data_IF_364615466518
#
_entry.id   IF_364615466518
#
_cell.length_a   1.000
_cell.length_b   1.000
_cell.length_c   1.000
_cell.angle_alpha   90.00
_cell.angle_beta   90.00
_cell.angle_gamma   90.00
#
_symmetry.space_group_name_H-M   'P 1'
#
loop_
_entity.id
_entity.type
_entity.pdbx_description
1 polymer ?
#
# COMPACT_ATOMS: atom_id res chain seq x y z
N UNK A 1 4.50 12.49 -14.39
CA UNK A 1 4.62 10.97 -15.29
C UNK A 1 2.95 10.82 -15.24
N UNK A 2 2.46 10.34 -15.91
CA UNK A 2 0.88 9.68 -15.83
C UNK A 2 1.29 8.31 -15.56
N UNK A 3 0.76 8.08 -14.65
CA UNK A 3 0.62 6.95 -13.91
C UNK A 3 -0.28 5.98 -14.21
N UNK A 4 0.16 4.42 -15.60
CA UNK A 4 -0.39 4.18 -15.59
C UNK A 4 -1.57 3.34 -14.69
N UNK A 5 -1.13 2.76 -13.30
CA UNK A 5 -1.86 2.24 -12.32
C UNK A 5 -2.46 3.16 -11.22
N UNK A 6 -3.24 2.37 -10.52
CA UNK A 6 -3.82 3.18 -9.56
C UNK A 6 -3.32 3.25 -8.20
N UNK A 7 -2.92 4.29 -7.82
CA UNK A 7 -2.10 4.98 -6.62
C UNK A 7 -2.87 4.28 -5.55
N UNK A 8 -2.17 4.14 -4.38
CA UNK A 8 -3.26 3.33 -2.93
C UNK A 8 -2.56 4.59 -2.03
N UNK A 9 -3.98 5.04 -1.91
CA UNK A 9 -3.81 5.71 -0.40
C UNK A 9 -3.58 5.28 1.07
N UNK A 10 -3.33 5.93 1.70
CA UNK A 10 -3.40 5.95 3.64
C UNK A 10 -4.50 4.99 3.96
N UNK A 11 -6.14 5.38 3.48
CA UNK A 11 -7.26 4.06 3.65
C UNK A 11 -7.21 2.78 3.12
N UNK A 12 -6.41 2.91 1.91
CA UNK A 12 -6.07 1.43 1.15
C UNK A 12 -5.12 0.63 1.41
N UNK A 13 -4.06 1.41 2.50
CA UNK A 13 -3.09 0.57 3.51
C UNK A 13 -3.35 0.30 4.84
N UNK A 14 -4.26 0.92 5.00
CA UNK A 14 -5.12 0.83 6.62
C UNK A 14 -5.93 -0.53 6.26
N UNK A 15 -6.80 -0.42 5.43
CA UNK A 15 -7.53 -1.86 4.74
C UNK A 15 -6.51 -2.86 4.98
N UNK A 16 -5.56 -2.48 4.05
CA UNK A 16 -4.79 -3.83 3.85
C UNK A 16 -4.43 -4.53 5.42
N UNK A 17 -3.80 -3.59 6.31
CA UNK A 17 -3.50 -4.14 7.70
C UNK A 17 -4.55 -4.80 8.32
N UNK A 18 -5.79 -4.26 8.38
CA UNK A 18 -6.54 -4.77 9.14
C UNK A 18 -7.16 -5.94 8.47
N UNK A 19 -7.43 -6.41 7.21
CA UNK A 19 -7.53 -7.29 6.35
C UNK A 19 -6.36 -8.41 6.31
N UNK A 20 -5.29 -8.30 6.04
CA UNK A 20 -4.50 -9.27 6.37
C UNK A 20 -3.96 -9.56 7.67
N UNK A 21 -4.58 -8.81 8.79
CA UNK A 21 -3.84 -9.15 10.33
C UNK A 21 -2.50 -8.88 10.54
N UNK A 22 -1.86 -7.78 9.85
CA UNK A 22 -0.64 -7.12 9.93
C UNK A 22 -0.40 -7.09 11.16
N UNK A 23 0.63 -8.07 11.96
CA UNK A 23 1.51 -7.80 13.54
C UNK A 23 2.27 -6.31 13.34
N UNK A 24 1.32 -5.62 14.65
CA UNK A 24 1.76 -3.97 14.93
C UNK A 24 3.80 -4.15 15.10
N UNK A 25 4.50 -5.12 14.99
CA UNK A 25 5.80 -4.94 15.38
C UNK A 25 6.31 -4.94 13.32
N UNK A 26 5.53 -5.04 12.69
CA UNK A 26 6.01 -5.24 11.22
C UNK A 26 5.25 -3.87 10.33
N UNK A 27 4.48 -3.27 11.07
CA UNK A 27 3.54 -2.40 10.36
C UNK A 27 4.67 -1.63 10.16
N UNK A 28 5.33 -0.69 10.50
CA UNK A 28 6.50 0.34 10.00
C UNK A 28 7.47 -0.35 9.32
N UNK A 29 7.48 -1.71 8.88
CA UNK A 29 8.92 -2.11 7.65
C UNK A 29 7.83 -2.21 6.55
N UNK A 30 6.65 -2.25 6.45
CA UNK A 30 5.69 -2.68 5.44
C UNK A 30 5.12 -1.24 5.26
N UNK A 31 4.89 -0.01 5.98
CA UNK A 31 5.05 0.88 5.90
C UNK A 31 6.06 1.87 4.83
N UNK A 32 7.79 1.37 5.37
CA UNK A 32 8.63 2.25 5.04
C UNK A 32 8.61 1.23 3.31
N UNK A 33 8.57 0.27 3.32
CA UNK A 33 9.00 -0.11 1.95
C UNK A 33 7.72 0.15 0.85
N UNK A 34 6.14 0.54 1.14
CA UNK A 34 5.72 1.08 0.67
C UNK A 34 6.15 2.28 -0.26
N UNK A 35 6.34 3.06 1.29
CA UNK A 35 7.25 4.56 0.94
C UNK A 35 9.02 4.73 0.42
N UNK A 36 9.54 3.48 0.19
CA UNK A 36 10.52 3.66 -0.68
C UNK A 36 9.78 3.52 -2.30
N UNK A 37 8.73 2.93 -2.33
CA UNK A 37 8.18 3.21 -3.89
C UNK A 37 7.57 3.56 -4.03
N UNK A 38 6.91 4.46 -2.99
CA UNK A 38 5.47 5.64 -3.12
C UNK A 38 5.59 6.73 -4.75
N UNK A 39 6.53 6.98 -5.46
CA UNK A 39 6.02 7.26 -6.46
C UNK A 39 5.75 6.61 -7.48
N UNK A 40 5.44 5.36 -7.38
CA UNK A 40 4.73 4.31 -8.48
C UNK A 40 3.63 3.87 -8.04
N UNK A 41 3.62 3.70 -6.64
CA UNK A 41 2.18 2.73 -5.51
C UNK A 41 1.62 3.67 -5.09
N UNK A 42 2.09 5.21 -3.98
CA UNK A 42 1.44 5.63 -3.31
C UNK A 42 0.82 7.18 -4.15
N UNK A 43 -0.80 7.42 -3.56
CA UNK A 43 -1.04 8.13 -3.58
C UNK A 43 -0.92 9.63 -2.96
N UNK A 44 0.91 9.98 -2.63
CA UNK A 44 1.08 10.78 -1.53
C UNK A 44 1.77 12.28 -2.59
N UNK A 45 1.76 13.14 -2.20
CA UNK A 45 2.31 14.76 -2.79
C UNK A 45 3.90 14.57 -2.36
N UNK A 46 4.20 15.39 -3.35
CA UNK A 46 6.26 15.13 -3.12
C UNK A 46 6.14 16.17 -2.11
N UNK A 47 5.56 16.90 -1.19
CA UNK A 47 5.63 17.56 0.08
C UNK A 47 5.59 16.62 1.34
N UNK A 48 4.69 15.36 0.97
CA UNK A 48 4.09 14.93 2.04
C UNK A 48 5.49 14.10 2.71
N UNK A 49 5.60 14.21 3.83
CA UNK A 49 6.49 13.31 4.61
C UNK A 49 6.39 11.86 5.07
N UNK A 50 7.59 11.13 5.28
CA UNK A 50 7.38 10.05 5.76
C UNK A 50 6.56 9.90 7.14
N UNK A 51 6.72 10.63 7.89
CA UNK A 51 5.98 10.68 9.11
C UNK A 51 4.46 10.84 9.13
N UNK A 52 4.00 11.93 8.05
CA UNK A 52 2.87 11.99 7.86
C UNK A 52 1.94 11.40 7.25
N UNK A 53 2.98 10.99 6.14
CA UNK A 53 1.73 9.59 5.51
C UNK A 53 1.65 7.90 6.79
N UNK A 54 2.74 8.00 7.67
CA UNK A 54 2.37 6.83 8.66
C UNK A 54 1.62 7.37 9.77
N UNK A 55 1.64 8.65 9.95
CA UNK A 55 0.48 8.91 10.87
C UNK A 55 -1.07 9.30 10.25
N UNK A 56 -1.56 9.56 8.68
CA UNK A 56 -2.44 9.17 8.12
C UNK A 56 -3.15 7.85 7.79
N UNK A 57 -2.31 6.77 7.55
CA UNK A 57 -2.48 5.32 7.43
C UNK A 57 -2.94 5.15 9.01
N UNK A 58 -2.00 5.82 10.24
CA UNK A 58 -2.48 5.10 11.56
C UNK A 58 -3.63 5.59 12.12
N UNK A 59 -4.54 6.89 11.83
CA UNK A 59 -5.59 7.70 11.83
C UNK A 59 -6.90 6.92 10.81
N UNK A 60 -6.47 6.57 9.75
CA UNK A 60 -7.37 5.33 9.47
C UNK A 60 -7.44 4.38 9.67
N UNK A 61 -6.26 3.32 9.88
CA UNK A 61 -6.37 2.16 10.64
C UNK A 61 -7.28 2.09 12.04
N UNK A 62 -6.95 3.41 12.80
CA UNK A 62 -7.76 3.65 14.25
C UNK A 62 -9.50 4.08 14.09
N UNK A 63 -9.30 4.50 13.29
CA UNK A 63 -10.99 4.92 12.37
C UNK A 63 -11.76 3.37 11.82
N UNK A 64 -11.00 2.72 11.03
CA UNK A 64 -11.26 1.09 11.00
C UNK A 64 -12.13 -0.02 12.03
N UNK A 65 -10.83 0.42 12.92
CA UNK A 65 -10.74 -0.63 13.86
C UNK A 65 -11.71 0.23 14.94
N UNK A 66 -12.31 1.25 15.46
CA UNK A 66 -13.50 2.19 16.00
C UNK A 66 -14.88 1.13 15.42
N UNK A 67 -14.98 0.88 14.26
CA UNK A 67 -15.99 0.53 13.29
C UNK A 67 -16.43 -0.93 13.72
N UNK A 68 -15.47 -1.68 14.38
CA UNK A 68 -15.19 -2.96 14.83
C UNK A 68 -14.68 -3.64 13.76
N UNK A 69 -15.02 -5.06 14.32
CA UNK A 69 -14.53 -6.23 12.93
C UNK A 69 -16.00 -7.62 13.23
N UNK A 70 -16.07 -7.60 11.91
CA UNK A 70 -16.97 -8.77 11.88
C UNK A 70 -16.76 -10.01 10.85
N UNK A 71 -15.75 -10.20 9.70
CA UNK A 71 -15.07 -10.76 9.45
C UNK A 71 -14.67 -10.20 8.15
N UNK A 72 -13.83 -10.67 7.22
CA UNK A 72 -12.70 -9.89 6.43
C UNK A 72 -13.66 -9.58 5.08
N UNK A 73 -14.56 -9.74 4.82
CA UNK A 73 -15.35 -9.71 3.60
C UNK A 73 -16.57 -8.38 4.00
N UNK A 74 -16.90 -8.69 5.01
CA UNK A 74 -17.42 -7.75 5.64
C UNK A 74 -16.92 -6.46 6.50
N UNK A 75 -15.63 -6.08 6.62
CA UNK A 75 -14.79 -4.85 6.55
C UNK A 75 -14.74 -4.20 5.57
N UNK A 76 -14.83 -4.86 4.28
CA UNK A 76 -15.28 -3.88 3.09
C UNK A 76 -16.21 -3.29 2.66
N UNK A 77 -17.45 -3.52 3.80
CA UNK A 77 -18.68 -2.80 3.66
C UNK A 77 -18.25 -1.25 4.55
N UNK A 78 -17.13 -1.25 5.78
CA UNK A 78 -16.77 -0.41 6.57
C UNK A 78 -16.04 0.73 5.88
N UNK A 79 -15.28 0.32 4.83
CA UNK A 79 -14.34 1.22 3.93
C UNK A 79 -15.16 2.11 3.01
N UNK A 80 -16.60 1.60 3.13
CA UNK A 80 -17.54 2.31 1.87
C UNK A 80 -17.73 3.42 1.99
N UNK A 81 -17.49 4.17 2.84
CA UNK A 81 -17.91 5.84 3.12
C UNK A 81 -17.49 6.03 1.52
N UNK A 82 -18.51 6.40 0.88
CA UNK A 82 -17.98 6.98 -0.62
C UNK A 82 -17.71 8.32 -0.94
N UNK A 83 -18.07 9.55 -0.06
CA UNK A 83 -17.41 10.32 -0.46
C UNK A 83 -15.62 10.46 0.15
N UNK A 84 -15.00 9.36 0.80
CA UNK A 84 -14.09 9.48 1.44
C UNK A 84 -12.98 7.92 0.14
N UNK A 85 -13.48 7.17 0.18
CA UNK A 85 -13.31 6.40 -0.58
C UNK A 85 -12.40 6.68 -1.71
N UNK A 86 -11.07 6.78 -2.35
CA UNK A 86 -10.82 6.82 -3.76
C UNK A 86 -11.46 5.59 -5.02
N UNK A 87 -12.08 5.60 -5.65
CA UNK A 87 -12.29 4.57 -6.54
C UNK A 87 -11.64 4.38 -7.62
N UNK A 88 -11.14 2.97 -7.96
CA UNK A 88 -10.41 2.84 -9.46
C UNK A 88 -11.69 2.93 -10.54
N UNK A 89 -13.35 2.61 -10.04
CA UNK A 89 -13.97 3.01 -11.44
C UNK A 89 -15.37 3.48 -10.48
N UNK A 90 -15.92 4.44 -11.46
CA UNK A 90 -16.72 5.14 -11.01
C UNK A 90 -18.12 4.44 -10.05
N UNK A 91 -18.29 2.93 -10.58
CA UNK A 91 -19.57 2.28 -10.29
C UNK A 91 -19.80 1.53 -8.30
N UNK A 92 -19.96 2.32 -8.29
CA UNK A 92 -20.27 2.36 -6.38
C UNK A 92 -20.76 0.54 -6.02
N UNK A 93 -21.39 0.45 -6.85
CA UNK A 93 -22.52 -0.98 -6.47
C UNK A 93 -21.02 -1.94 -6.84
N UNK A 94 -20.26 -2.16 -7.03
CA UNK A 94 -19.13 -2.69 -6.61
C UNK A 94 -17.74 -2.63 -6.25
N UNK A 95 -17.89 -1.61 -5.26
CA UNK A 95 -16.96 -1.02 -4.45
C UNK A 95 -16.23 -2.41 -3.60
N UNK A 96 -17.26 -3.49 -3.06
CA UNK A 96 -16.74 -4.67 -2.14
C UNK A 96 -15.69 -5.03 -3.66
N UNK A 97 -16.09 -5.66 -4.29
CA UNK A 97 -14.86 -6.33 -5.75
C UNK A 97 -13.80 -5.64 -5.69
N UNK A 98 -13.79 -3.84 -5.60
CA UNK A 98 -12.80 -3.18 -5.94
C UNK A 98 -11.95 -3.48 -5.09
N UNK A 99 -12.43 -3.40 -3.63
CA UNK A 99 -11.74 -3.13 -2.58
C UNK A 99 -10.91 -4.48 -2.59
N UNK A 100 -11.71 -6.07 -2.81
CA UNK A 100 -10.52 -6.73 -2.25
C UNK A 100 -9.35 -6.70 -3.29
N UNK A 101 -9.82 -6.48 -4.77
CA UNK A 101 -8.67 -6.53 -5.62
C UNK A 101 -7.50 -5.69 -5.24
N UNK A 102 -7.51 -4.45 -4.83
CA UNK A 102 -6.80 -3.26 -3.96
C UNK A 102 -6.00 -4.22 -2.99
N UNK A 103 -6.59 -5.18 -1.89
CA UNK A 103 -5.99 -5.38 -1.01
C UNK A 103 -4.94 -7.07 -1.72
N UNK A 104 -5.81 -7.81 -2.68
CA UNK A 104 -4.78 -8.63 -2.88
C UNK A 104 -3.21 -7.57 -3.78
N UNK A 105 -3.88 -6.54 -4.81
CA UNK A 105 -2.50 -5.65 -5.59
C UNK A 105 -1.39 -5.62 -4.72
N UNK A 106 -1.93 -5.19 -2.87
CA UNK A 106 -1.42 -4.37 -2.07
C UNK A 106 0.04 -5.78 -1.43
N UNK A 107 -1.01 -7.00 -1.47
CA UNK A 107 -0.23 -7.96 -1.02
C UNK A 107 0.65 -8.60 -1.97
N UNK A 108 0.49 -8.69 -3.17
CA UNK A 108 1.16 -9.16 -4.31
C UNK A 108 2.53 -7.57 -4.23
N UNK A 109 2.41 -6.41 -4.00
CA UNK A 109 3.26 -5.90 -3.90
C UNK A 109 4.57 -5.94 -3.06
N UNK A 110 4.00 -5.95 -1.75
CA UNK A 110 4.16 -6.69 -0.46
C UNK A 110 5.24 -7.78 -0.45
N UNK A 111 4.42 -8.83 -1.49
CA UNK A 111 5.26 -10.02 -1.13
C UNK A 111 5.96 -10.46 -2.67
N UNK A 112 6.82 -9.63 -3.69
CA UNK A 112 7.28 -9.75 -5.11
C UNK A 112 7.72 -11.36 -5.34
N UNK A 113 7.90 -12.15 -4.67
CA UNK A 113 8.09 -13.60 -4.86
C UNK A 113 7.12 -14.47 -5.06
N UNK A 114 5.78 -13.68 -4.62
CA UNK A 114 4.39 -14.47 -5.23
C UNK A 114 4.23 -14.76 -6.31
N UNK A 115 3.79 -15.27 -7.57
CA UNK A 115 3.52 -15.17 -8.58
C UNK A 115 2.40 -15.35 -8.94
N UNK A 116 1.62 -16.22 -8.36
CA UNK A 116 0.51 -16.66 -8.63
C UNK A 116 -0.25 -17.24 -7.08
N UNK A 117 -1.56 -16.67 -7.03
CA UNK A 117 -2.69 -17.11 -6.19
C UNK A 117 -4.01 -17.80 -7.17
N UNK A 118 -4.19 -19.29 -6.70
CA UNK A 118 -5.52 -19.38 -6.90
C UNK A 118 -6.78 -18.87 -6.54
N UNK A 119 -7.70 -18.45 -7.46
CA UNK A 119 -9.17 -17.93 -7.19
C UNK A 119 -10.08 -18.08 -7.33
N UNK A 120 -11.23 -18.64 -6.44
CA UNK A 120 -12.04 -19.27 -6.85
C UNK A 120 -13.55 -17.78 -6.96
N UNK A 121 -13.26 -17.54 -8.14
CA UNK A 121 -14.07 -16.34 -8.50
C UNK A 121 -15.50 -16.34 -8.23
N UNK A 122 -16.13 -17.33 -8.55
CA UNK A 122 -17.37 -17.82 -8.37
C UNK A 122 -17.93 -17.79 -6.89
N UNK A 123 -17.34 -18.38 -5.94
CA UNK A 123 -16.92 -18.40 -4.18
C UNK A 123 -16.78 -16.71 -3.67
N UNK A 124 -15.73 -16.20 -4.13
CA UNK A 124 -15.82 -14.68 -3.90
C UNK A 124 -16.28 -13.50 -3.98
N UNK A 125 -17.03 -13.77 -4.96
CA UNK A 125 -17.97 -13.07 -5.91
C UNK A 125 -19.41 -12.98 -4.81
N UNK A 126 -19.66 -14.47 -4.70
CA UNK A 126 -20.94 -15.13 -3.63
C UNK A 126 -20.71 -14.12 -2.31
N UNK A 127 -19.59 -14.50 -1.47
CA UNK A 127 -18.74 -14.37 -0.31
C UNK A 127 -18.88 -12.40 -0.26
N UNK A 128 -18.92 -11.67 -0.94
CA UNK A 128 -18.90 -10.37 -1.16
C UNK A 128 -20.47 -10.08 -1.49
N UNK A 129 -20.75 -10.87 -1.54
CA UNK A 129 -22.71 -10.30 -1.49
C UNK A 129 -23.27 -10.03 -2.96
N UNK A 130 -22.80 -10.73 -3.73
CA UNK A 130 -23.54 -10.87 -5.43
C UNK A 130 -23.58 -12.00 -5.93
N UNK A 131 -24.77 -12.16 -6.13
CA UNK A 131 -25.40 -13.51 -6.73
C UNK A 131 -25.02 -14.26 -7.67
N UNK A 132 -24.34 -13.60 -8.47
CA UNK A 132 -23.85 -13.89 -9.72
C UNK A 132 -22.95 -13.11 -10.19
N UNK A 133 -22.12 -13.52 -10.88
CA UNK A 133 -21.07 -12.71 -11.72
C UNK A 133 -21.62 -12.43 -13.38
N UNK A 134 -22.11 -10.82 -13.26
CA UNK A 134 -23.14 -10.72 -14.13
C UNK A 134 -21.85 -10.10 -15.24
N UNK A 135 -22.39 -9.90 -16.90
CA UNK A 135 -21.65 -9.24 -17.34
C UNK A 135 -20.88 -8.12 -17.33
N UNK A 136 -21.60 -7.00 -16.36
CA UNK A 136 -21.41 -5.54 -16.58
C UNK A 136 -19.95 -6.08 -15.53
N UNK A 137 -20.04 -6.85 -14.55
CA UNK A 137 -19.60 -6.94 -12.86
C UNK A 137 -18.50 -7.86 -13.56
N UNK A 138 -18.17 -8.66 -14.95
CA UNK A 138 -17.16 -9.47 -15.60
C UNK A 138 -16.31 -8.33 -16.19
N UNK A 139 -16.75 -7.41 -16.79
CA UNK A 139 -16.08 -6.28 -17.42
C UNK A 139 -15.30 -5.48 -16.50
N UNK A 140 -15.98 -5.29 -15.26
CA UNK A 140 -15.24 -4.52 -14.10
C UNK A 140 -14.16 -4.92 -13.22
N UNK A 141 -14.32 -6.09 -13.10
CA UNK A 141 -13.55 -7.10 -13.08
C UNK A 141 -12.23 -7.20 -13.79
N UNK A 142 -12.04 -7.51 -15.10
CA UNK A 142 -11.26 -7.15 -15.96
C UNK A 142 -10.24 -5.71 -16.12
N UNK A 143 -11.41 -5.07 -15.92
CA UNK A 143 -10.37 -3.11 -16.19
C UNK A 143 -9.58 -2.80 -15.20
N UNK A 144 -10.66 -2.95 -14.05
CA UNK A 144 -9.86 -3.08 -12.72
C UNK A 144 -8.84 -3.79 -12.31
N UNK A 145 -8.84 -4.86 -12.52
CA UNK A 145 -7.52 -5.87 -12.46
C UNK A 145 -6.34 -5.13 -13.15
N UNK A 146 -6.54 -4.85 -14.52
CA UNK A 146 -5.59 -4.39 -15.36
C UNK A 146 -5.12 -2.75 -14.73
N UNK A 147 -5.76 -1.94 -14.37
CA UNK A 147 -5.81 -0.65 -13.62
C UNK A 147 -5.09 -0.97 -12.17
N UNK A 148 -4.94 -2.24 -11.60
CA UNK A 148 -4.55 -2.32 -10.21
C UNK A 148 -3.29 -3.26 -10.46
N UNK A 149 -2.60 -3.24 -12.16
CA UNK A 149 -1.21 -3.91 -12.38
C UNK A 149 -1.59 -5.35 -12.27
N UNK A 150 -2.32 -5.86 -12.10
CA UNK A 150 -3.42 -7.31 -11.48
C UNK A 150 -3.55 -7.97 -12.72
N UNK A 151 -2.96 -9.66 -13.41
CA UNK A 151 -3.25 -10.13 -14.26
C UNK A 151 -4.15 -11.41 -13.99
N UNK A 152 -5.15 -11.70 -14.69
CA UNK A 152 -6.23 -12.98 -14.30
C UNK A 152 -5.93 -14.01 -15.51
N UNK A 153 -5.55 -15.21 -14.99
CA UNK A 153 -5.27 -15.97 -16.38
C UNK A 153 -5.79 -17.32 -16.09
N UNK A 154 -6.24 -18.10 -16.97
CA UNK A 154 -6.68 -19.56 -16.44
C UNK A 154 -5.84 -20.56 -16.29
N UNK A 155 -6.14 -21.77 -15.62
CA UNK A 155 -4.75 -22.78 -14.79
C UNK A 155 -4.43 -22.73 -16.02
N UNK A 156 -4.19 -22.86 -17.37
CA UNK A 156 -3.51 -23.27 -18.20
C UNK A 156 -2.99 -22.21 -18.99
N UNK A 157 -2.75 -20.77 -18.15
CA UNK A 157 -2.08 -20.00 -18.64
C UNK A 157 -2.74 -18.98 -19.61
N UNK A 158 -3.51 -19.12 -20.44
CA UNK A 158 -4.34 -18.50 -21.11
C UNK A 158 -5.30 -16.98 -20.19
N UNK A 159 -4.94 -16.05 -21.05
CA UNK A 159 -6.02 -14.96 -20.19
C UNK A 159 -7.55 -15.00 -19.89
N UNK A 160 -7.61 -14.33 -18.56
CA UNK A 160 -9.53 -14.63 -18.52
C UNK A 160 -10.10 -13.38 -19.05
N UNK A 161 -10.74 -14.25 -20.42
CA UNK A 161 -11.88 -13.11 -21.04
C UNK A 161 -13.13 -12.97 -19.84
N UNK A 162 -14.21 -12.29 -20.63
CA UNK A 162 -15.43 -12.42 -19.82
C UNK A 162 -16.27 -13.15 -19.57
N UNK A 163 -16.10 -13.95 -20.37
CA UNK A 163 -16.89 -15.29 -20.41
C UNK A 163 -16.65 -16.31 -20.00
N UNK A 164 -15.05 -16.31 -19.31
CA UNK A 164 -14.83 -17.05 -18.38
C UNK A 164 -15.24 -16.65 -16.69
N UNK A 165 -14.89 -15.55 -16.59
CA UNK A 165 -15.09 -14.84 -15.34
C UNK A 165 -16.27 -14.79 -15.19
N UNK A 166 -17.10 -14.82 -16.31
CA UNK A 166 -18.89 -15.06 -15.42
C UNK A 166 -19.54 -16.69 -15.41
N UNK A 167 -18.31 -17.36 -15.76
CA UNK A 167 -18.65 -18.42 -15.04
C UNK A 167 -18.27 -18.80 -13.99
N UNK A 168 -17.43 -18.28 -13.13
CA UNK A 168 -17.10 -18.38 -11.98
C UNK A 168 -16.15 -19.27 -11.83
N UNK A 169 -14.84 -19.45 -13.04
CA UNK A 169 -14.31 -20.90 -13.32
C UNK A 169 -13.29 -20.35 -11.93
N UNK A 170 -12.28 -20.99 -11.43
CA UNK A 170 -11.10 -20.85 -10.96
C UNK A 170 -10.09 -19.85 -11.30
N UNK A 171 -9.40 -19.23 -11.27
CA UNK A 171 -7.96 -18.14 -11.94
C UNK A 171 -6.76 -18.40 -11.06
N UNK A 172 -6.17 -18.26 -11.63
CA UNK A 172 -4.85 -17.83 -11.66
C UNK A 172 -4.66 -15.77 -11.35
N UNK A 173 -4.22 -15.25 -10.03
CA UNK A 173 -4.27 -13.94 -9.87
C UNK A 173 -2.92 -13.49 -10.17
N UNK A 174 -1.81 -12.45 -10.48
CA UNK A 174 -0.59 -12.22 -9.77
C UNK A 174 -0.69 -11.14 -10.34
N UNK A 175 0.18 -10.49 -9.76
CA UNK A 175 0.83 -9.05 -10.44
C UNK A 175 1.44 -9.07 -11.94
N UNK A 176 1.03 -8.47 -12.68
CA UNK A 176 1.31 -8.13 -13.77
C UNK A 176 2.81 -8.00 -13.79
N UNK A 177 3.62 -8.62 -15.40
CA UNK A 177 4.95 -8.56 -15.79
C UNK A 177 5.28 -6.70 -15.94
N UNK A 178 4.95 -6.13 -16.33
CA UNK A 178 5.44 -4.73 -16.74
C UNK A 178 5.03 -4.19 -14.93
N UNK A 179 4.01 -4.56 -14.37
CA UNK A 179 3.84 -3.74 -12.95
C UNK A 179 4.83 -4.41 -12.22
N UNK A 180 5.40 -5.32 -12.18
CA UNK A 180 6.19 -5.70 -11.25
C UNK A 180 7.48 -5.26 -11.66
N UNK A 181 8.09 -5.34 -12.80
CA UNK A 181 9.06 -4.71 -13.43
C UNK A 181 9.38 -3.11 -13.35
N UNK A 182 8.07 -2.43 -13.07
CA UNK A 182 8.17 -1.13 -12.76
C UNK A 182 8.37 -0.68 -11.07
N UNK A 183 7.86 -1.54 -10.20
CA UNK A 183 8.00 -1.50 -8.55
C UNK A 183 9.80 -2.09 -8.71
N UNK A 184 10.33 -2.52 -9.22
CA UNK A 184 11.50 -3.35 -9.69
C UNK A 184 12.42 -2.25 -9.29
N UNK A 185 12.32 -1.44 -10.51
CA UNK A 185 13.23 -0.52 -11.58
C UNK A 185 13.34 0.95 -10.20
N UNK A 186 11.75 1.00 -9.83
CA UNK A 186 11.31 2.06 -8.62
C UNK A 186 12.34 1.73 -7.05
N UNK A 187 12.04 0.55 -7.25
CA UNK A 187 13.12 0.49 -5.80
C UNK A 187 14.48 0.06 -5.98
N UNK A 188 14.99 -0.24 -7.00
CA UNK A 188 16.55 0.26 -7.45
C UNK A 188 17.10 1.52 -7.51
N UNK A 189 16.19 2.49 -8.21
CA UNK A 189 16.58 3.50 -7.71
C UNK A 189 16.56 4.14 -7.00
N UNK A 190 15.79 4.44 -5.95
CA UNK A 190 15.58 4.60 -4.73
C UNK A 190 16.69 4.34 -3.71
N UNK A 191 17.26 3.03 -3.55
CA UNK A 191 18.30 2.39 -2.86
C UNK A 191 19.69 3.39 -3.83
N UNK A 192 19.72 3.61 -5.23
CA UNK A 192 21.08 3.97 -5.19
C UNK A 192 20.93 5.36 -5.07
N UNK A 193 20.05 6.22 -5.14
CA UNK A 193 19.72 7.61 -4.38
C UNK A 193 20.02 7.63 -3.09
N UNK A 194 19.69 6.72 -1.90
CA UNK A 194 19.93 6.79 -0.80
C UNK A 194 21.70 6.83 -0.07
N UNK A 195 21.83 5.59 -0.97
CA UNK A 195 23.14 5.23 -1.16
C UNK A 195 24.23 6.60 -1.08
N UNK A 196 24.20 7.49 -2.40
CA UNK A 196 24.74 8.66 -3.29
C UNK A 196 24.56 9.66 -2.35
N UNK A 197 23.29 9.93 -1.47
CA UNK A 197 22.90 11.11 -0.51
C UNK A 197 24.08 10.79 0.54
N UNK A 198 24.02 9.69 0.46
CA UNK A 198 24.85 8.68 2.68
C UNK A 198 26.38 9.32 2.05
N UNK A 199 26.73 9.16 0.69
CA UNK A 199 28.35 9.24 0.55
C UNK A 199 28.57 10.74 0.30
N UNK A 200 27.65 11.30 0.24
CA UNK A 200 27.73 13.31 0.00
C UNK A 200 27.85 13.64 1.17
N UNK A 201 27.06 13.07 2.42
CA UNK A 201 26.81 13.57 3.87
C UNK A 201 28.44 13.19 4.28
N UNK A 202 28.85 11.82 3.89
CA UNK A 202 30.22 11.42 4.14
C UNK A 202 31.42 12.22 3.84
N UNK A 203 31.21 12.99 2.99
CA UNK A 203 32.08 13.68 2.18
C UNK A 203 32.32 14.97 2.52
N UNK A 204 31.70 15.57 3.20
CA UNK A 204 31.20 17.28 3.77
C UNK A 204 32.24 16.48 5.08
N UNK A 205 33.63 17.60 5.18
CA UNK A 205 33.95 17.30 6.18
C UNK A 205 33.45 18.19 7.31
N UNK A 206 33.38 17.86 8.69
CA UNK A 206 33.37 19.37 9.51
C UNK A 206 34.34 20.45 9.58
N UNK A 207 34.07 21.93 9.10
CA UNK A 207 34.80 22.71 9.28
C UNK A 207 35.20 22.99 10.80
N UNK A 208 36.38 22.25 11.09
CA UNK A 208 37.17 22.72 12.59
C UNK A 208 37.25 24.00 12.64
N UNK A 209 36.10 24.98 13.52
CA UNK A 209 37.31 26.48 14.26
C UNK A 209 36.98 25.76 15.39
N UNK A 210 38.13 25.53 16.04
CA UNK A 210 38.38 25.88 17.91
C UNK A 210 38.00 27.01 17.94
N UNK A 211 37.15 28.21 18.32
CA UNK A 211 37.22 29.45 19.09
C UNK A 211 36.51 29.20 20.35
N UNK A 212 37.52 29.24 20.92
CA UNK A 212 37.64 29.46 22.33
C UNK A 212 36.24 30.14 23.24
N UNK A 213 36.08 30.39 23.93
CA UNK A 213 35.18 30.71 25.04
C UNK A 213 35.09 29.94 26.25
N UNK A 214 35.57 29.76 27.13
CA UNK A 214 34.87 28.27 28.01
C UNK A 214 36.18 28.86 29.23
N UNK A 215 36.06 29.88 29.65
CA UNK A 215 36.66 30.05 30.97
C UNK A 215 36.49 31.78 30.89
N UNK A 216 35.41 31.51 31.97
CA UNK A 216 35.46 32.42 33.35
C UNK A 216 34.51 32.26 34.37
N UNK A 217 34.75 31.88 35.53
CA UNK A 217 34.92 31.81 36.53
C UNK A 217 33.38 30.52 37.23
N UNK A 218 34.37 29.41 37.80
CA UNK A 218 33.50 29.02 38.87
C UNK A 218 34.43 28.74 39.89
N UNK A 219 34.51 29.87 40.53
CA UNK A 219 35.43 29.42 41.85
C UNK A 219 34.50 31.04 43.47
N UNK A 220 34.10 30.60 44.50
CA UNK A 220 33.35 30.95 45.73
C UNK A 220 31.76 31.63 45.58
N UNK A 221 31.20 30.48 46.58
CA UNK A 221 31.43 30.48 47.95
C UNK A 221 30.46 29.47 48.48
N UNK A 222 31.09 28.74 49.65
CA UNK A 222 30.49 27.74 50.39
C UNK A 222 29.35 27.82 51.34
N UNK A 223 28.78 26.96 51.45
CA UNK A 223 27.51 27.22 52.51
C UNK A 223 28.63 26.49 54.13
N UNK A 224 28.43 26.71 54.48
CA UNK A 224 28.43 26.63 56.26
C UNK A 224 27.28 27.27 56.39
N UNK A 225 26.22 26.61 57.27
CA UNK A 225 25.65 27.01 58.30
C UNK A 225 26.11 26.93 59.32
N UNK A 226 26.07 28.11 60.48
CA UNK A 226 24.61 27.51 61.85
C UNK A 226 23.29 27.84 61.36
#
# INVERSE_FOLDING_TARGET
MNNKYYLFHALDVATYFKWAHVARHNEVSILNELWMQRQTCLAVDEQTSFDDFVQDVYMELNWLWRQGFVDEFSDFNLALDLFLYPQVMSQKRYARVEQYFKMLALLFILTPHLPYTLLDLGRIINDLGYRRCSKTLARCIIEMTDKLGLRLVKANGFPCGESYIRQGGTVLIGMSVERSQQLAEAFEENLSMASSAQKQKAKSPDFDQPNSIGRALAHFDPAESP
#
